data_IF_077712739123
#
_entry.id   IF_077712739123
#
_cell.length_a   1.000
_cell.length_b   1.000
_cell.length_c   1.000
_cell.angle_alpha   90.00
_cell.angle_beta   90.00
_cell.angle_gamma   90.00
#
_symmetry.space_group_name_H-M   'P 1'
#
loop_
_entity.id
_entity.type
_entity.pdbx_description
1 polymer ?
#
# COMPACT_ATOMS: atom_id res chain seq x y z
N UNK A 1 19.18 -9.56 11.08
CA UNK A 1 19.05 -8.13 10.75
C UNK A 1 17.67 -8.10 10.80
N UNK A 2 17.53 -6.70 11.12
CA UNK A 2 15.82 -6.15 11.51
C UNK A 2 15.63 -6.40 9.24
N UNK A 3 14.88 -6.86 8.96
CA UNK A 3 14.32 -6.37 7.15
C UNK A 3 13.20 -5.11 7.67
N UNK A 4 14.03 -4.09 7.02
CA UNK A 4 13.62 -3.20 6.32
C UNK A 4 12.86 -2.85 5.36
N UNK A 5 11.83 -2.16 5.06
CA UNK A 5 11.39 -1.82 4.13
C UNK A 5 12.42 -0.57 3.49
N UNK A 6 12.85 -0.96 1.87
CA UNK A 6 13.85 -0.13 1.92
C UNK A 6 13.08 0.28 -0.18
N UNK A 7 12.06 -0.32 -0.63
CA UNK A 7 11.61 0.26 -1.77
C UNK A 7 9.92 0.39 -1.53
N UNK A 8 9.30 1.34 -2.12
CA UNK A 8 7.90 1.68 -2.09
C UNK A 8 7.16 2.49 -3.29
N UNK A 9 6.32 1.41 -4.15
CA UNK A 9 5.72 1.73 -5.41
C UNK A 9 4.37 2.89 -5.00
N UNK A 10 4.07 3.88 -5.29
CA UNK A 10 2.32 4.36 -5.00
C UNK A 10 2.15 4.09 -6.91
N UNK A 11 1.11 2.94 -7.08
CA UNK A 11 0.35 2.96 -8.17
C UNK A 11 -1.00 3.61 -8.25
N UNK A 12 -1.60 3.73 -9.37
CA UNK A 12 -3.11 4.42 -9.25
C UNK A 12 -3.64 3.07 -10.39
N UNK A 13 -4.34 1.93 -9.72
CA UNK A 13 -4.86 1.34 -10.62
C UNK A 13 -6.36 0.67 -10.22
N UNK A 14 -7.35 1.49 -10.85
CA UNK A 14 -8.94 1.22 -10.22
C UNK A 14 -9.53 -0.22 -10.40
N UNK A 15 -9.16 -1.31 -11.59
CA UNK A 15 -9.76 -2.41 -11.25
C UNK A 15 -9.34 -3.61 -10.31
N UNK A 16 -7.89 -3.33 -9.96
CA UNK A 16 -7.12 -3.84 -8.54
C UNK A 16 -7.57 -3.05 -7.14
N UNK A 17 -7.49 -1.70 -7.31
CA UNK A 17 -8.14 -1.16 -6.23
C UNK A 17 -9.99 -1.63 -5.51
N UNK A 18 -10.76 -1.81 -6.98
CA UNK A 18 -11.84 -2.36 -6.59
C UNK A 18 -12.31 -3.45 -5.80
N UNK A 19 -11.30 -4.66 -6.41
CA UNK A 19 -11.04 -5.80 -6.57
C UNK A 19 -10.46 -6.38 -5.07
N UNK A 20 -9.51 -5.16 -4.90
CA UNK A 20 -8.64 -5.69 -3.03
C UNK A 20 -9.84 -4.83 -2.50
N UNK A 21 -10.08 -3.58 -1.91
CA UNK A 21 -10.36 -2.67 -1.21
C UNK A 21 -11.69 -3.28 0.08
N UNK A 22 -11.50 -5.12 0.01
CA UNK A 22 -12.39 -5.66 1.45
C UNK A 22 -11.49 -6.94 1.58
N UNK A 23 -10.56 -6.80 0.93
CA UNK A 23 -9.21 -7.88 0.92
C UNK A 23 -7.86 -7.56 1.43
N UNK A 24 -7.98 -6.26 1.48
CA UNK A 24 -6.18 -6.12 1.95
C UNK A 24 -6.47 -4.90 2.93
N UNK A 25 -5.11 -4.62 3.95
CA UNK A 25 -5.27 -3.56 4.81
C UNK A 25 -5.53 -2.22 4.13
N UNK A 26 -6.12 -1.26 5.01
CA UNK A 26 -6.87 -0.07 4.26
C UNK A 26 -6.49 0.88 5.06
N UNK A 27 -5.61 2.01 4.39
CA UNK A 27 -5.95 3.10 5.45
C UNK A 27 -7.13 4.30 5.14
N UNK A 28 -7.54 4.34 6.39
CA UNK A 28 -9.54 5.15 6.36
C UNK A 28 -9.30 6.11 5.57
N UNK A 29 -10.47 6.07 5.16
CA UNK A 29 -11.10 7.72 4.67
C UNK A 29 -10.65 9.26 5.13
N UNK A 30 -10.46 8.90 6.01
CA UNK A 30 -10.84 10.36 6.64
C UNK A 30 -9.29 11.43 6.71
N UNK A 31 -7.71 10.44 6.30
CA UNK A 31 -6.98 11.21 6.32
C UNK A 31 -6.71 12.23 4.94
N UNK A 32 -6.58 13.27 5.20
CA UNK A 32 -6.50 13.88 3.88
C UNK A 32 -4.94 13.49 2.99
N UNK A 33 -4.80 13.46 1.40
CA UNK A 33 -3.96 13.29 1.02
C UNK A 33 -2.39 14.43 1.24
N UNK A 34 -1.31 13.62 1.18
CA UNK A 34 -0.69 14.67 1.74
C UNK A 34 0.12 14.60 3.01
N UNK A 35 -0.93 14.56 4.30
CA UNK A 35 -1.43 15.21 5.20
C UNK A 35 0.00 14.03 5.95
N UNK A 36 0.52 14.48 7.14
CA UNK A 36 0.89 13.69 8.53
C UNK A 36 0.20 12.41 9.08
N UNK A 37 -1.42 12.78 8.98
CA UNK A 37 -2.12 11.94 9.53
C UNK A 37 -2.42 10.80 8.71
N UNK A 38 -2.19 10.84 7.26
CA UNK A 38 -2.27 9.57 6.12
C UNK A 38 -0.87 8.93 6.00
N UNK A 39 0.03 9.46 6.46
CA UNK A 39 1.44 8.59 6.82
C UNK A 39 1.72 7.82 8.11
N UNK A 40 0.60 8.15 8.89
CA UNK A 40 0.70 7.45 10.26
C UNK A 40 -0.70 6.14 10.53
N UNK A 41 -1.57 6.82 9.55
CA UNK A 41 -2.23 5.44 8.56
C UNK A 41 -1.58 4.60 8.39
N UNK A 42 -1.03 4.68 7.71
CA UNK A 42 0.14 4.11 6.37
C UNK A 42 0.79 3.03 7.36
N UNK A 43 1.26 3.71 7.90
CA UNK A 43 2.74 3.07 8.95
C UNK A 43 1.58 2.02 9.60
N UNK A 44 0.28 2.02 10.18
CA UNK A 44 -0.41 1.37 10.91
C UNK A 44 -1.05 0.02 9.96
N UNK A 45 -0.99 0.03 8.74
CA UNK A 45 -1.24 -0.89 7.84
C UNK A 45 0.01 -1.53 7.52
N UNK A 46 1.28 -1.23 6.95
CA UNK A 46 2.72 -1.91 6.79
C UNK A 46 3.34 -2.43 7.87
N UNK A 47 2.72 -3.60 8.40
CA UNK A 47 2.89 -4.32 9.44
C UNK A 47 3.80 -5.43 8.84
N UNK A 48 4.43 -6.08 7.77
CA UNK A 48 5.11 -6.67 7.33
C UNK A 48 6.31 -5.95 6.21
N UNK A 49 7.55 -6.81 6.34
CA UNK A 49 8.56 -6.69 5.69
C UNK A 49 8.00 -6.04 4.01
N UNK A 50 7.16 -6.52 3.50
CA UNK A 50 6.02 -6.77 2.42
C UNK A 50 5.31 -6.81 1.99
N UNK A 51 4.18 -5.84 1.29
CA UNK A 51 3.07 -5.90 0.95
C UNK A 51 2.64 -4.99 -0.17
N UNK A 52 1.18 -5.26 0.36
CA UNK A 52 0.18 -4.26 -1.35
C UNK A 52 -0.75 -3.55 0.19
N UNK A 53 -0.74 -2.35 0.57
CA UNK A 53 -2.19 -1.90 1.28
C UNK A 53 -3.02 -0.80 0.06
N UNK A 54 -4.11 -0.41 -0.01
CA UNK A 54 -5.14 0.59 -0.62
C UNK A 54 -5.01 1.21 0.77
N UNK A 55 -4.85 3.06 -0.42
CA UNK A 55 -6.09 4.30 0.23
C UNK A 55 -7.07 4.62 0.39
N UNK A 56 -7.72 4.09 1.10
CA UNK A 56 -9.32 3.94 0.58
C UNK A 56 -9.72 5.17 0.35
N UNK A 57 -9.70 6.08 0.99
CA UNK A 57 -9.70 8.08 1.06
C UNK A 57 -8.83 8.61 -0.06
N UNK A 58 -8.27 7.70 -0.97
CA UNK A 58 -8.04 8.51 -2.15
C UNK A 58 -7.21 7.22 -3.28
N UNK A 59 -8.52 7.14 -3.77
CA UNK A 59 -9.43 6.08 -5.22
C UNK A 59 -7.94 6.86 -6.43
N UNK A 60 -7.97 5.97 -6.81
CA UNK A 60 -7.02 4.58 -7.25
C UNK A 60 -6.31 4.10 -6.17
N UNK A 61 -5.67 4.81 -5.67
CA UNK A 61 -4.33 5.07 -5.04
C UNK A 61 -3.86 3.63 -4.44
N UNK A 62 -2.60 2.69 -4.33
CA UNK A 62 -2.07 1.37 -3.94
C UNK A 62 -0.69 1.78 -3.49
N UNK A 63 -0.64 1.70 -2.20
CA UNK A 63 1.13 1.16 -2.33
C UNK A 63 1.59 -0.39 -1.87
N UNK A 64 2.80 -0.62 -2.92
CA UNK A 64 3.08 -1.51 -2.45
C UNK A 64 4.41 -1.91 -2.20
N UNK A 65 5.57 -2.38 -1.43
CA UNK A 65 6.44 -2.28 -0.47
C UNK A 65 7.52 -3.33 -0.30
N UNK A 66 8.92 -3.07 -0.01
CA UNK A 66 9.52 -4.56 0.06
C UNK A 66 11.09 -4.36 0.53
N UNK A 67 11.58 -5.00 0.28
CA UNK A 67 13.20 -4.85 0.68
C UNK A 67 14.32 -4.14 -0.15
N UNK A 68 13.29 -4.42 -1.45
CA UNK A 68 13.81 -4.04 -2.82
C UNK A 68 12.70 -3.73 -4.13
N UNK A 69 13.10 -3.75 -4.94
CA UNK A 69 12.15 -3.00 -6.13
C UNK A 69 11.36 -4.36 -6.99
N UNK A 70 11.94 -5.32 -6.81
CA UNK A 70 11.81 -6.62 -7.40
C UNK A 70 10.58 -7.36 -6.50
N UNK A 71 10.72 -7.41 -4.69
CA UNK A 71 10.14 -7.83 -3.95
C UNK A 71 8.48 -6.86 -3.84
N UNK A 72 8.41 -5.75 -4.14
CA UNK A 72 7.36 -4.67 -4.11
C UNK A 72 7.05 -4.88 -5.27
N UNK A 73 7.18 -4.97 -6.35
CA UNK A 73 6.25 -5.24 -7.71
C UNK A 73 5.44 -6.74 -7.83
N UNK A 74 6.51 -7.76 -7.38
CA UNK A 74 5.85 -9.20 -7.00
C UNK A 74 4.64 -8.62 -5.98
N UNK A 75 4.64 -8.18 -5.42
CA UNK A 75 3.16 -7.71 -4.60
C UNK A 75 1.75 -7.29 -5.40
N UNK A 76 2.22 -6.46 -6.43
CA UNK A 76 1.11 -6.05 -7.29
C UNK A 76 0.79 -7.55 -8.56
N UNK A 77 2.19 -8.17 -8.73
CA UNK A 77 2.06 -8.90 -10.24
C UNK A 77 0.82 -10.32 -9.99
N UNK A 78 0.84 -10.38 -7.97
CA UNK A 78 0.05 -11.56 -7.20
C UNK A 78 -1.34 -11.34 -8.32
N UNK A 79 -1.82 -9.77 -8.80
CA UNK A 79 -3.12 -10.22 -9.03
C UNK A 79 -3.38 -9.20 -10.23
N UNK A 80 -2.08 -8.85 -11.51
CA UNK A 80 -2.52 -8.85 -12.64
C UNK A 80 -2.87 -9.90 -13.47
#
# INVERSE_FOLDING_TARGET
>A
MPLYIQSVLHIHEGRLWHELKHKLPTAPIHAEYGSQELCMEIRKVCKAEKGLTLLEGHWPGLIAYGRDLEHAISEILKFC
#
